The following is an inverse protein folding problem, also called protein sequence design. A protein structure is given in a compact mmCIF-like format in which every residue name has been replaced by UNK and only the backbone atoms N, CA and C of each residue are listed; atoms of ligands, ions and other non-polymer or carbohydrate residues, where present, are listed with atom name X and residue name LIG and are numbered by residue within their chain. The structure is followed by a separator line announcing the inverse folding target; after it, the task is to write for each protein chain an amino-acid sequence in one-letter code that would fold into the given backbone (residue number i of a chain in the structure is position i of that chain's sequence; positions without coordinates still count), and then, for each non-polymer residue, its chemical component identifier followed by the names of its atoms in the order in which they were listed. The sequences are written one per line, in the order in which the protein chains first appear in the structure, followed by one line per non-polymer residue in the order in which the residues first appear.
data_IF_975418241804
#
_entry.id   IF_975418241804
#
_cell.length_a   1.000
_cell.length_b   1.000
_cell.length_c   1.000
_cell.angle_alpha   90.00
_cell.angle_beta   90.00
_cell.angle_gamma   90.00
#
_symmetry.space_group_name_H-M   'P 1'
#
loop_
_entity.id
_entity.type
_entity.pdbx_description
1 polymer ?
#
# COMPACT_ATOMS: atom_id res chain seq x y z
N UNK A 1 -11.35 -9.93 83.72
CA UNK A 1 -11.74 -8.25 83.52
C UNK A 1 -12.08 -7.93 82.16
N UNK A 2 -13.17 -8.12 81.43
CA UNK A 2 -13.96 -6.99 81.47
C UNK A 2 -13.23 -6.04 80.53
N UNK A 3 -13.92 -5.97 79.22
CA UNK A 3 -14.89 -4.66 78.24
C UNK A 3 -14.85 -5.25 76.68
N UNK A 4 -15.85 -5.24 76.72
CA UNK A 4 -16.82 -4.34 75.90
C UNK A 4 -16.92 -4.06 74.31
N UNK A 5 -17.58 -4.19 73.44
CA UNK A 5 -18.22 -4.31 72.33
C UNK A 5 -18.51 -2.86 71.65
N UNK A 6 -17.40 -2.69 70.50
CA UNK A 6 -17.91 -1.21 69.58
C UNK A 6 -18.29 -1.48 68.42
N UNK A 7 -19.19 -1.60 68.30
CA UNK A 7 -20.06 -1.64 66.52
C UNK A 7 -19.66 -0.59 65.79
N UNK A 8 -19.10 -0.86 64.66
CA UNK A 8 -18.84 0.06 63.63
C UNK A 8 -19.96 0.46 62.56
N UNK A 9 -20.13 1.42 62.06
CA UNK A 9 -21.23 1.51 61.47
C UNK A 9 -20.87 0.98 59.87
N UNK A 10 -21.83 0.69 59.25
CA UNK A 10 -21.69 0.04 57.77
C UNK A 10 -21.69 1.82 56.83
N UNK A 11 -20.64 1.52 55.87
CA UNK A 11 -20.44 2.14 55.09
C UNK A 11 -21.10 1.50 53.59
N UNK A 12 -22.02 2.05 52.91
CA UNK A 12 -22.70 1.50 51.56
C UNK A 12 -21.54 2.70 50.88
N UNK A 13 -20.87 1.17 50.09
CA UNK A 13 -20.06 1.85 48.82
C UNK A 13 -21.17 1.50 48.07
N UNK A 14 -21.84 2.22 47.24
CA UNK A 14 -22.40 1.99 45.93
C UNK A 14 -21.74 1.88 44.67
N UNK A 15 -21.95 0.81 44.60
CA UNK A 15 -21.32 0.16 43.31
C UNK A 15 -21.93 1.05 42.01
N UNK A 16 -21.36 2.37 41.27
CA UNK A 16 -21.49 2.57 40.28
C UNK A 16 -20.96 2.09 39.54
N UNK A 17 -22.07 1.18 38.95
CA UNK A 17 -21.67 0.19 37.77
C UNK A 17 -21.51 1.72 36.20
N UNK A 18 -20.48 1.43 36.16
CA UNK A 18 -19.81 2.16 35.08
C UNK A 18 -19.95 1.69 33.55
N UNK A 19 -21.35 1.46 33.18
CA UNK A 19 -22.04 1.34 31.95
C UNK A 19 -20.87 1.36 30.82
N UNK A 20 -19.93 0.88 30.66
CA UNK A 20 -19.21 1.26 29.02
C UNK A 20 -20.10 1.26 27.65
N UNK A 21 -20.61 2.03 28.03
CA UNK A 21 -21.52 2.39 26.57
C UNK A 21 -20.22 2.28 25.44
N UNK A 22 -20.71 0.88 25.12
CA UNK A 22 -20.03 -0.08 23.82
C UNK A 22 -20.91 1.50 22.41
N UNK A 23 -19.92 2.16 21.87
CA UNK A 23 -20.52 3.27 21.17
C UNK A 23 -20.43 2.02 19.43
N UNK A 24 -21.49 2.25 18.93
CA UNK A 24 -22.10 1.21 18.15
C UNK A 24 -21.25 2.10 16.87
N UNK A 25 -20.38 1.51 16.38
CA UNK A 25 -19.29 1.88 15.55
C UNK A 25 -20.32 1.76 14.07
N UNK A 26 -20.55 3.12 13.49
CA UNK A 26 -20.91 3.29 12.57
C UNK A 26 -20.78 2.29 11.21
N UNK A 27 -21.68 1.87 10.71
CA UNK A 27 -21.18 1.22 9.43
C UNK A 27 -21.99 1.54 8.56
N UNK A 28 -21.06 2.03 7.10
CA UNK A 28 -21.79 2.71 6.28
C UNK A 28 -21.90 1.74 4.54
N UNK A 29 -23.10 1.98 4.19
CA UNK A 29 -22.98 1.51 2.64
C UNK A 29 -21.88 1.55 1.94
N UNK A 30 -21.69 0.83 0.71
CA UNK A 30 -20.69 0.84 -0.70
C UNK A 30 -20.82 1.98 -1.20
N UNK A 31 -22.31 2.19 -1.25
CA UNK A 31 -22.38 3.29 -2.07
C UNK A 31 -21.86 5.02 -1.11
N UNK A 32 -22.17 4.50 0.21
CA UNK A 32 -22.00 6.23 1.03
C UNK A 32 -20.70 5.96 1.05
N UNK A 33 -19.76 4.95 1.16
CA UNK A 33 -18.34 4.87 0.97
C UNK A 33 -17.78 5.30 -0.32
N UNK A 34 -18.28 5.07 -1.39
CA UNK A 34 -18.06 5.39 -2.54
C UNK A 34 -18.70 7.22 -2.93
N UNK A 35 -19.90 7.59 -2.29
CA UNK A 35 -19.98 8.96 -2.58
C UNK A 35 -18.94 9.95 -1.93
N UNK A 36 -18.39 9.05 -0.59
CA UNK A 36 -17.79 10.22 0.17
C UNK A 36 -15.90 10.13 -0.44
N UNK A 37 -16.07 9.18 -1.05
CA UNK A 37 -14.19 8.77 -2.01
C UNK A 37 -14.67 9.48 -3.01
N UNK A 38 -15.54 9.67 -3.88
CA UNK A 38 -15.50 10.27 -4.92
C UNK A 38 -15.41 11.93 -4.25
N UNK A 39 -16.61 12.46 -3.40
CA UNK A 39 -16.57 13.90 -2.57
C UNK A 39 -15.32 14.51 -2.34
N UNK A 40 -14.58 13.89 -1.53
CA UNK A 40 -13.54 14.11 -0.97
C UNK A 40 -12.16 14.58 -2.14
N UNK A 41 -12.36 13.72 -3.06
CA UNK A 41 -11.04 13.78 -4.53
C UNK A 41 -11.62 14.45 -5.39
N UNK A 42 -12.28 15.06 -5.31
CA UNK A 42 -13.08 16.41 -6.01
C UNK A 42 -12.49 17.78 -5.17
N UNK A 43 -12.97 17.64 -4.00
CA UNK A 43 -12.61 18.82 -3.02
C UNK A 43 -11.18 18.85 -3.03
N UNK A 44 -10.23 18.19 -2.96
CA UNK A 44 -8.63 17.68 -2.82
C UNK A 44 -8.73 18.45 -4.54
N UNK A 45 -8.84 18.43 -5.06
CA UNK A 45 -8.77 18.95 -6.74
C UNK A 45 -8.66 20.53 -6.55
N UNK A 46 -10.10 20.55 -6.52
CA UNK A 46 -10.51 21.86 -6.33
C UNK A 46 -9.67 22.55 -5.72
N UNK A 47 -9.07 22.44 -4.60
CA UNK A 47 -7.99 23.02 -3.18
C UNK A 47 -6.76 23.04 -4.11
N UNK A 48 -6.34 22.07 -4.68
CA UNK A 48 -5.10 21.55 -5.26
C UNK A 48 -5.10 23.10 -7.01
N UNK A 49 -6.01 23.50 -7.53
CA UNK A 49 -6.11 24.83 -8.64
C UNK A 49 -6.33 25.48 -7.61
N UNK A 50 -6.66 25.60 -6.75
CA UNK A 50 -6.78 27.31 -5.91
C UNK A 50 -8.05 27.59 -6.49
N UNK A 51 -9.10 26.80 -6.64
CA UNK A 51 -10.51 27.18 -6.86
C UNK A 51 -11.71 26.84 -5.96
N UNK A 52 -10.81 26.20 -4.14
CA UNK A 52 -11.99 26.22 -3.39
C UNK A 52 -11.40 27.29 -2.36
N UNK A 53 -12.12 28.43 -1.52
CA UNK A 53 -11.79 28.96 -0.44
C UNK A 53 -11.33 28.22 1.05
N UNK A 54 -11.12 28.68 1.71
CA UNK A 54 -10.25 28.14 2.92
C UNK A 54 -11.51 27.75 3.85
N UNK A 55 -12.51 26.60 4.42
CA UNK A 55 -13.37 26.68 5.11
C UNK A 55 -14.87 26.29 4.27
N UNK A 56 -14.93 26.05 3.43
CA UNK A 56 -15.91 25.77 2.25
C UNK A 56 -16.00 24.55 2.44
N UNK A 57 -17.30 24.29 2.35
CA UNK A 57 -17.99 22.76 2.98
C UNK A 57 -16.79 21.83 3.99
N UNK A 58 -16.76 23.00 5.32
CA UNK A 58 -15.84 22.11 5.97
C UNK A 58 -16.03 20.66 6.83
N UNK A 59 -17.74 20.77 7.20
CA UNK A 59 -18.80 19.72 7.76
C UNK A 59 -18.60 18.76 7.18
N UNK A 60 -18.56 18.94 5.26
CA UNK A 60 -18.77 17.41 4.45
C UNK A 60 -17.50 16.70 3.93
N UNK A 61 -16.89 17.99 4.26
CA UNK A 61 -15.12 17.23 4.19
C UNK A 61 -15.28 16.48 5.07
N UNK A 62 -15.47 16.92 6.60
CA UNK A 62 -15.00 15.97 7.67
C UNK A 62 -15.71 14.46 7.43
N UNK A 63 -17.06 14.87 7.15
CA UNK A 63 -17.96 13.61 7.00
C UNK A 63 -17.41 12.72 6.33
N UNK A 64 -16.76 12.98 4.92
CA UNK A 64 -16.08 12.34 3.99
C UNK A 64 -15.38 11.62 5.23
N UNK A 65 -14.25 12.34 5.26
CA UNK A 65 -13.02 11.84 5.93
C UNK A 65 -13.23 10.66 7.16
N UNK A 66 -14.03 11.26 7.68
CA UNK A 66 -14.90 9.65 8.84
C UNK A 66 -14.99 8.71 8.09
N UNK A 67 -16.09 8.70 6.90
CA UNK A 67 -16.20 7.61 6.29
C UNK A 67 -14.78 6.68 5.55
N UNK A 68 -14.61 7.66 4.77
CA UNK A 68 -13.35 6.88 4.35
C UNK A 68 -12.19 6.37 5.46
N UNK A 69 -11.95 7.04 6.42
CA UNK A 69 -11.32 6.45 7.98
C UNK A 69 -11.74 5.17 8.17
N UNK A 70 -13.20 4.91 8.90
CA UNK A 70 -14.08 4.22 8.54
C UNK A 70 -13.41 2.68 7.91
N UNK A 71 -13.96 2.89 6.04
CA UNK A 71 -13.44 2.50 5.57
C UNK A 71 -11.91 1.39 4.97
N UNK A 72 -11.17 2.70 5.59
CA UNK A 72 -9.74 1.88 5.79
C UNK A 72 -9.65 1.10 7.30
N UNK A 73 -9.82 1.23 8.03
CA UNK A 73 -10.17 0.91 9.62
C UNK A 73 -11.07 -0.70 9.38
N UNK A 74 -12.01 -0.94 8.70
CA UNK A 74 -12.53 -2.55 8.10
C UNK A 74 -11.28 -3.48 7.32
N UNK A 75 -10.61 -2.64 6.70
CA UNK A 75 -9.81 -2.95 5.95
C UNK A 75 -8.48 -3.70 6.90
N UNK A 76 -8.27 -3.16 8.20
CA UNK A 76 -7.08 -3.69 9.28
C UNK A 76 -7.14 -5.06 9.56
N UNK A 77 -8.24 -6.00 10.00
CA UNK A 77 -8.16 -7.49 10.41
C UNK A 77 -8.35 -8.17 9.36
N UNK A 78 -9.16 -8.07 8.55
CA UNK A 78 -8.82 -8.58 6.82
C UNK A 78 -7.17 -8.57 6.93
N UNK A 79 -6.46 -7.29 6.57
CA UNK A 79 -4.81 -7.56 6.22
C UNK A 79 -4.29 -8.18 7.55
N UNK A 80 -4.24 -8.01 8.52
CA UNK A 80 -3.45 -8.79 9.74
C UNK A 80 -3.55 -10.38 9.32
N UNK A 81 -5.16 -10.77 8.97
CA UNK A 81 -4.96 -12.29 8.65
C UNK A 81 -4.44 -12.69 7.05
N UNK A 82 -4.50 -11.56 6.37
CA UNK A 82 -3.39 -12.29 5.32
C UNK A 82 -2.02 -11.73 5.51
N UNK A 83 -1.57 -11.34 6.21
CA UNK A 83 0.12 -11.17 6.69
C UNK A 83 0.29 -12.03 7.18
N UNK A 84 -0.38 -12.53 8.15
CA UNK A 84 -0.21 -13.83 9.10
C UNK A 84 -0.10 -15.09 8.41
N UNK A 85 -0.96 -15.44 7.55
CA UNK A 85 -1.40 -16.56 6.59
C UNK A 85 0.11 -16.41 5.42
N UNK A 86 0.01 -15.26 5.02
CA UNK A 86 1.52 -15.26 3.97
C UNK A 86 2.30 -15.40 4.51
N UNK A 87 3.24 -15.28 6.11
CA UNK A 87 4.04 -15.13 6.57
C UNK A 87 4.29 -17.11 6.47
N UNK A 88 3.05 -17.43 7.21
CA UNK A 88 3.47 -18.54 6.74
C UNK A 88 3.96 -19.63 5.53
N UNK A 89 3.14 -19.52 4.89
CA UNK A 89 3.63 -20.06 3.27
C UNK A 89 5.20 -19.67 2.59
N UNK A 90 4.91 -18.64 3.07
CA UNK A 90 6.39 -17.55 2.84
C UNK A 90 7.67 -18.53 3.54
N UNK A 91 7.48 -18.56 4.31
CA UNK A 91 8.30 -19.42 5.43
C UNK A 91 8.62 -20.83 5.18
N UNK A 92 8.09 -21.15 4.25
CA UNK A 92 8.10 -23.11 3.85
C UNK A 92 9.31 -22.23 2.33
N UNK A 93 9.71 -21.20 1.89
CA UNK A 93 10.35 -20.95 1.11
C UNK A 93 11.62 -20.18 1.38
N UNK A 94 11.79 -19.90 2.27
CA UNK A 94 13.04 -19.21 3.07
C UNK A 94 12.59 -18.57 4.10
N UNK A 95 13.91 -17.82 4.35
CA UNK A 95 13.37 -16.18 5.48
C UNK A 95 12.70 -15.26 4.66
N UNK A 96 11.59 -15.09 4.55
CA UNK A 96 10.53 -13.95 3.84
C UNK A 96 10.41 -12.70 4.73
N UNK A 97 10.68 -11.22 4.45
CA UNK A 97 10.37 -10.32 4.83
C UNK A 97 8.83 -9.58 4.36
N UNK A 98 8.00 -9.65 5.69
CA UNK A 98 6.46 -9.70 5.40
C UNK A 98 6.45 -8.35 5.68
N UNK A 99 6.19 -6.92 4.62
CA UNK A 99 5.69 -5.67 5.18
C UNK A 99 4.17 -5.53 4.97
N UNK A 100 3.28 -4.78 5.73
CA UNK A 100 1.96 -4.45 5.73
C UNK A 100 1.64 -2.87 5.68
N UNK A 101 0.79 -2.21 4.98
CA UNK A 101 0.01 -1.46 4.70
C UNK A 101 -1.25 -0.91 4.58
N UNK A 102 -1.88 -0.09 5.52
CA UNK A 102 -3.17 0.76 4.96
C UNK A 102 -2.68 1.88 3.60
N UNK A 103 -3.42 2.02 2.67
CA UNK A 103 -2.85 3.12 1.90
C UNK A 103 -3.25 4.47 2.48
N UNK A 104 -2.59 5.49 2.58
CA UNK A 104 -2.93 6.81 2.60
C UNK A 104 -4.13 7.49 2.24
N UNK A 105 -5.08 8.37 2.92
CA UNK A 105 -6.28 8.61 2.29
C UNK A 105 -5.65 10.13 1.19
N UNK A 106 -4.59 10.43 1.35
CA UNK A 106 -4.35 11.47 0.08
C UNK A 106 -3.83 10.85 -1.13
N UNK A 107 -3.24 9.16 -1.01
CA UNK A 107 -2.97 8.47 -2.31
C UNK A 107 -4.36 8.21 -2.44
N UNK A 108 -5.30 7.48 -2.03
CA UNK A 108 -6.60 6.97 -2.19
C UNK A 108 -7.26 8.36 -3.02
N UNK A 109 -7.63 9.36 -2.67
CA UNK A 109 -8.29 10.40 -3.35
C UNK A 109 -7.06 10.80 -4.67
N UNK A 110 -6.25 10.75 -4.78
CA UNK A 110 -5.31 10.40 -5.92
C UNK A 110 -5.69 9.60 -7.30
N UNK A 111 -5.78 8.54 -6.82
CA UNK A 111 -5.73 7.39 -7.41
C UNK A 111 -7.61 7.65 -7.93
N UNK A 112 -8.48 7.94 -7.10
CA UNK A 112 -9.83 7.93 -7.36
C UNK A 112 -9.72 9.23 -8.36
N UNK A 113 -9.29 9.98 -8.96
CA UNK A 113 -9.18 11.31 -9.12
C UNK A 113 -8.26 10.88 -11.22
N UNK A 114 -6.95 10.03 -10.68
CA UNK A 114 -6.54 9.48 -11.74
C UNK A 114 -6.81 8.33 -12.91
N UNK A 115 -7.87 7.37 -12.16
CA UNK A 115 -8.61 6.78 -12.53
C UNK A 115 -10.01 6.86 -12.94
N UNK A 116 -10.63 7.34 -14.18
CA UNK A 116 -12.35 7.98 -14.08
C UNK A 116 -12.93 6.51 -13.65
N UNK A 117 -13.93 6.43 -13.29
CA UNK A 117 -14.91 5.42 -12.88
C UNK A 117 -14.68 4.82 -11.68
N UNK A 118 -13.34 4.64 -11.20
CA UNK A 118 -13.01 4.15 -9.74
C UNK A 118 -13.91 4.01 -8.47
N UNK A 119 -14.55 2.99 -8.19
CA UNK A 119 -15.19 3.21 -6.86
C UNK A 119 -14.36 3.07 -6.02
N UNK A 120 -14.62 3.46 -4.53
CA UNK A 120 -13.45 3.37 -3.59
C UNK A 120 -13.69 2.18 -2.95
N UNK A 121 -15.08 1.36 -2.64
CA UNK A 121 -15.23 -0.22 -2.14
C UNK A 121 -15.10 -0.88 -3.41
N UNK A 122 -14.66 -0.53 -4.69
CA UNK A 122 -13.86 -1.58 -5.38
C UNK A 122 -12.26 -1.77 -5.35
N UNK A 123 -11.28 -0.26 -4.84
CA UNK A 123 -10.27 0.18 -4.90
C UNK A 123 -9.61 -1.47 -4.20
N UNK A 124 -8.60 -2.12 -4.84
CA UNK A 124 -7.68 -3.73 -4.76
C UNK A 124 -6.88 -3.71 -3.82
N UNK A 125 -6.26 -2.31 -2.96
CA UNK A 125 -4.99 -1.66 -2.48
C UNK A 125 -5.01 -0.80 -1.34
N UNK A 126 -6.19 -0.39 -1.21
CA UNK A 126 -7.10 -0.14 0.22
C UNK A 126 -5.67 -0.48 1.37
N UNK A 127 -5.93 -2.38 1.42
CA UNK A 127 -5.24 -2.66 2.24
C UNK A 127 -4.02 -3.72 1.39
N UNK A 128 -2.94 -3.26 1.85
CA UNK A 128 -1.58 -4.19 0.64
C UNK A 128 -0.83 -4.94 1.88
N UNK A 129 0.02 -6.10 1.44
CA UNK A 129 0.56 -6.87 2.14
C UNK A 129 1.56 -7.08 0.98
N UNK A 130 3.40 -6.87 1.33
CA UNK A 130 4.33 -7.42 0.67
C UNK A 130 5.23 -8.59 1.43
N UNK A 131 5.38 -9.14 0.43
CA UNK A 131 6.15 -10.77 0.52
C UNK A 131 7.68 -10.30 -0.31
N UNK A 132 8.33 -10.39 0.45
CA UNK A 132 10.22 -10.17 -0.06
C UNK A 132 10.54 -11.75 0.22
N UNK A 133 11.00 -12.54 -1.39
CA UNK A 133 11.28 -13.77 -1.16
C UNK A 133 12.98 -13.92 -1.55
N UNK A 134 13.05 -15.18 -0.89
CA UNK A 134 15.15 -15.40 -1.30
C UNK A 134 15.30 -15.37 -2.76
N UNK A 135 13.67 -16.02 -3.85
CA UNK A 135 13.96 -15.97 -5.49
C UNK A 135 12.71 -15.85 -6.01
N UNK A 136 13.03 -15.63 -7.57
CA UNK A 136 11.91 -15.39 -8.62
C UNK A 136 10.67 -16.96 -8.36
N UNK A 137 11.85 -18.42 -8.32
CA UNK A 137 10.97 -19.81 -7.95
C UNK A 137 10.09 -19.37 -6.88
N UNK A 138 10.52 -18.79 -5.82
CA UNK A 138 9.91 -19.19 -4.43
C UNK A 138 8.54 -18.51 -4.32
N UNK A 139 9.00 -16.98 -5.16
CA UNK A 139 7.80 -16.13 -5.47
C UNK A 139 6.91 -16.54 -6.41
N UNK A 140 6.70 -17.73 -7.33
CA UNK A 140 5.92 -18.33 -8.11
C UNK A 140 5.11 -19.85 -7.26
N UNK A 141 6.30 -20.53 -6.63
CA UNK A 141 5.27 -21.10 -5.68
C UNK A 141 4.76 -20.67 -5.01
N UNK A 142 5.09 -19.63 -4.22
CA UNK A 142 4.06 -18.83 -3.30
C UNK A 142 2.53 -18.70 -3.63
N UNK A 143 2.69 -17.92 -4.70
CA UNK A 143 1.60 -17.24 -6.00
C UNK A 143 0.87 -18.46 -6.49
N UNK A 144 1.57 -19.61 -6.90
CA UNK A 144 0.61 -20.81 -6.89
C UNK A 144 -0.24 -21.57 -5.95
N UNK A 145 0.08 -21.39 -5.01
CA UNK A 145 0.17 -22.12 -3.25
C UNK A 145 -1.34 -20.63 -3.21
N UNK A 146 -1.16 -19.76 -3.01
CA UNK A 146 -2.35 -19.03 -3.41
C UNK A 146 -3.52 -18.93 -3.70
N UNK A 147 -3.20 -19.29 -5.34
CA UNK A 147 -4.11 -19.34 -6.49
C UNK A 147 -4.95 -20.42 -6.12
N UNK A 148 -4.41 -21.52 -5.35
CA UNK A 148 -4.87 -22.76 -5.34
C UNK A 148 -6.06 -22.83 -4.06
N UNK A 149 -5.55 -22.10 -3.05
CA UNK A 149 -6.11 -22.21 -1.85
C UNK A 149 -6.96 -21.09 -0.94
N UNK A 150 -6.53 -20.15 -1.41
CA UNK A 150 -6.97 -18.83 -1.10
C UNK A 150 -8.41 -18.07 -2.44
N UNK A 151 -8.94 -17.06 -1.77
CA UNK A 151 -10.10 -16.30 -3.03
C UNK A 151 -9.04 -15.29 -3.47
N UNK A 152 -8.31 -15.68 -4.63
CA UNK A 152 -7.98 -15.22 -5.67
C UNK A 152 -8.59 -14.21 -6.42
N UNK A 153 -8.90 -13.19 -6.81
CA UNK A 153 -9.90 -11.89 -7.63
C UNK A 153 -9.55 -12.02 -8.83
N UNK A 154 -8.29 -11.61 -8.49
CA UNK A 154 -7.35 -10.89 -9.70
C UNK A 154 -5.82 -11.76 -9.73
N UNK A 155 -4.99 -12.10 -10.44
CA UNK A 155 -3.66 -12.43 -10.53
C UNK A 155 -2.96 -11.19 -12.08
N UNK A 156 -1.81 -10.62 -11.96
CA UNK A 156 -1.09 -10.17 -12.60
C UNK A 156 0.23 -10.26 -12.29
N UNK A 157 0.73 -10.78 -13.52
CA UNK A 157 2.30 -11.09 -13.39
C UNK A 157 3.61 -9.97 -13.79
N UNK A 158 3.58 -9.38 -13.75
CA UNK A 158 4.60 -8.05 -13.81
C UNK A 158 5.97 -9.01 -14.04
N UNK A 159 6.02 -10.01 -13.86
CA UNK A 159 7.74 -10.53 -14.17
C UNK A 159 8.19 -10.89 -15.37
N UNK A 160 6.59 -11.96 -15.87
CA UNK A 160 6.68 -11.90 -17.35
C UNK A 160 6.56 -11.21 -18.26
N UNK A 161 5.74 -9.86 -17.54
CA UNK A 161 4.91 -9.03 -18.32
C UNK A 161 5.30 -7.78 -17.39
N UNK A 162 6.66 -6.60 -17.90
CA UNK A 162 6.94 -5.73 -16.78
C UNK A 162 5.90 -4.56 -17.47
N UNK A 163 6.23 -3.65 -16.20
CA UNK A 163 5.25 -1.92 -16.57
C UNK A 163 6.48 -1.55 -17.72
N UNK A 164 5.97 -0.04 -17.91
CA UNK A 164 6.37 0.49 -19.07
C UNK A 164 7.58 0.84 -18.16
N UNK A 165 7.48 1.49 -16.89
CA UNK A 165 8.88 2.08 -16.14
C UNK A 165 9.67 0.56 -16.11
N UNK A 166 9.61 -0.78 -15.82
CA UNK A 166 9.96 -1.57 -15.43
C UNK A 166 9.74 -2.32 -14.62
N UNK A 167 8.66 -1.63 -13.54
CA UNK A 167 8.10 -2.29 -12.34
C UNK A 167 7.89 -4.52 -12.70
N UNK A 168 8.71 -4.89 -11.41
CA UNK A 168 8.42 -6.09 -11.28
C UNK A 168 7.97 -6.75 -10.25
N UNK A 169 6.83 -7.42 -10.40
CA UNK A 169 6.31 -8.25 -9.20
C UNK A 169 5.41 -9.22 -9.16
N UNK A 170 4.75 -10.06 -8.55
CA UNK A 170 3.15 -11.09 -8.77
C UNK A 170 2.40 -10.42 -7.64
N UNK A 171 1.40 -9.64 -8.20
CA UNK A 171 0.46 -9.27 -7.50
C UNK A 171 -0.72 -10.48 -7.77
N UNK A 172 -1.43 -10.52 -6.12
CA UNK A 172 -2.60 -11.11 -6.27
C UNK A 172 -3.43 -10.17 -5.56
N UNK A 173 -4.80 -10.32 -5.66
CA UNK A 173 -5.88 -9.25 -4.81
C UNK A 173 -6.87 -11.10 -4.70
N UNK A 174 -6.72 -10.47 -3.02
CA UNK A 174 -7.08 -11.90 -2.07
C UNK A 174 -8.74 -11.09 -1.40
N UNK A 175 -9.69 -11.88 -1.45
CA UNK A 175 -11.08 -11.04 -0.88
C UNK A 175 -11.00 -11.83 0.60
N UNK A 176 -11.14 -11.08 1.28
CA UNK A 176 -10.95 -11.78 3.05
C UNK A 176 -11.84 -10.82 3.95
N UNK A 177 -13.03 -11.52 4.54
CA UNK A 177 -14.02 -10.83 5.10
C UNK A 177 -14.48 -9.66 4.61
N UNK A 178 -14.88 -9.71 3.00
CA UNK A 178 -15.47 -9.09 2.52
C UNK A 178 -14.69 -7.66 1.63
N UNK A 179 -13.12 -7.67 2.61
CA UNK A 179 -12.39 -6.59 1.55
C UNK A 179 -11.43 -7.26 0.80
N UNK A 180 -10.92 -6.70 -0.06
CA UNK A 180 -9.83 -6.71 -1.03
C UNK A 180 -8.43 -6.27 -0.45
N UNK A 181 -7.63 -7.48 -0.56
CA UNK A 181 -6.23 -7.23 0.00
C UNK A 181 -4.65 -7.55 -1.37
N UNK A 182 -4.66 -6.18 -1.87
CA UNK A 182 -3.29 -6.56 -2.27
C UNK A 182 -2.43 -7.21 -1.97
N UNK A 183 -1.64 -8.70 -2.57
CA UNK A 183 -0.71 -9.03 -2.28
C UNK A 183 -0.01 -9.16 -3.28
N UNK A 184 1.58 -8.11 -2.94
CA UNK A 184 2.77 -8.49 -4.01
C UNK A 184 3.75 -9.42 -3.90
N UNK A 185 4.38 -10.20 -4.26
CA UNK A 185 5.45 -11.17 -4.08
C UNK A 185 6.79 -10.82 -4.51
N UNK A 186 7.89 -10.85 -4.14
CA UNK A 186 8.84 -9.73 -5.09
C UNK A 186 10.26 -10.84 -4.55
N UNK A 187 11.22 -10.36 -5.07
CA UNK A 187 12.47 -10.98 -5.24
C UNK A 187 13.01 -9.72 -3.93
N UNK A 188 14.34 -9.86 -3.70
CA UNK A 188 14.89 -8.86 -2.75
C UNK A 188 15.36 -7.26 -3.66
N UNK A 189 15.91 -7.74 -5.20
CA UNK A 189 16.24 -7.00 -5.54
C UNK A 189 14.75 -6.11 -6.73
N UNK A 190 13.86 -6.90 -7.26
CA UNK A 190 12.41 -6.03 -7.33
C UNK A 190 12.05 -5.13 -6.13
N UNK A 191 12.17 -5.63 -4.49
CA UNK A 191 11.96 -4.61 -3.68
C UNK A 191 12.57 -3.53 -3.39
N UNK A 192 14.12 -3.52 -3.65
CA UNK A 192 15.20 -2.68 -4.27
C UNK A 192 14.61 -1.89 -5.05
N UNK A 193 14.35 -2.25 -6.27
CA UNK A 193 13.99 -1.19 -7.46
C UNK A 193 12.89 -0.66 -7.16
N UNK A 194 11.96 -1.06 -6.66
CA UNK A 194 10.85 -0.43 -6.47
C UNK A 194 10.76 0.38 -4.99
N UNK A 195 11.79 0.24 -4.32
CA UNK A 195 12.01 1.44 -3.28
C UNK A 195 12.85 2.87 -3.82
N UNK A 196 13.15 2.67 -4.61
CA UNK A 196 14.28 3.46 -5.47
C UNK A 196 13.20 4.42 -6.14
N UNK A 197 12.42 3.73 -7.14
CA UNK A 197 11.85 4.30 -7.73
C UNK A 197 10.51 5.08 -6.88
N UNK A 198 10.12 4.86 -5.80
CA UNK A 198 9.40 5.12 -4.63
C UNK A 198 10.08 7.15 -3.73
N UNK A 199 11.54 6.49 -3.71
CA UNK A 199 12.32 7.09 -3.47
C UNK A 199 12.65 8.27 -3.96
N UNK A 200 12.86 8.31 -5.48
CA UNK A 200 12.95 9.24 -7.11
C UNK A 200 12.07 9.87 -6.93
N UNK A 201 10.37 9.14 -6.98
CA UNK A 201 9.38 9.95 -7.12
C UNK A 201 8.90 11.24 -6.40
N UNK A 202 9.66 11.49 -4.78
CA UNK A 202 9.75 12.22 -3.97
C UNK A 202 10.23 13.58 -4.51
N UNK A 203 11.40 13.52 -5.54
CA UNK A 203 12.04 14.48 -6.01
C UNK A 203 11.64 14.88 -7.44
N UNK A 204 11.18 14.16 -8.52
CA UNK A 204 10.33 13.96 -9.57
C UNK A 204 9.27 13.53 -9.27
N UNK A 205 8.09 14.13 -9.25
CA UNK A 205 6.46 13.71 -8.78
C UNK A 205 6.21 13.20 -10.46
N UNK A 206 5.30 12.31 -10.31
CA UNK A 206 5.21 11.52 -11.57
C UNK A 206 5.86 10.43 -12.71
N UNK A 207 7.08 10.40 -12.09
CA UNK A 207 8.11 9.26 -12.10
C UNK A 207 7.71 7.67 -12.62
N UNK A 208 6.99 7.77 -11.38
CA UNK A 208 5.84 6.26 -10.85
C UNK A 208 5.07 6.22 -12.32
N UNK A 209 4.52 7.03 -12.96
CA UNK A 209 3.40 7.01 -14.22
C UNK A 209 3.74 7.57 -15.15
N UNK A 210 5.73 7.37 -15.93
CA UNK A 210 6.29 8.03 -16.92
C UNK A 210 6.29 9.14 -16.87
N UNK A 211 6.47 10.04 -16.06
CA UNK A 211 6.68 11.51 -15.89
C UNK A 211 8.11 11.47 -15.63
N UNK A 212 8.75 12.59 -15.12
CA UNK A 212 10.14 12.67 -14.69
C UNK A 212 11.31 12.87 -16.32
N UNK A 213 12.35 13.07 -15.87
CA UNK A 213 13.47 13.18 -16.66
C UNK A 213 14.00 11.33 -17.72
N UNK A 214 13.69 11.94 -18.96
CA UNK A 214 14.27 11.11 -19.74
C UNK A 214 15.27 9.64 -19.62
N UNK A 215 16.51 10.39 -19.12
CA UNK A 215 17.33 9.75 -18.93
C UNK A 215 17.34 8.69 -17.53
N UNK A 216 16.29 9.42 -16.62
CA UNK A 216 16.40 8.65 -14.76
C UNK A 216 15.36 7.64 -15.48
N UNK A 217 14.03 7.76 -16.80
CA UNK A 217 13.72 6.72 -16.72
C UNK A 217 13.78 5.23 -17.54
N UNK A 218 14.89 5.44 -18.15
CA UNK A 218 16.34 4.75 -19.10
C UNK A 218 16.78 4.08 -18.04
N UNK A 219 17.51 4.94 -17.11
CA UNK A 219 18.50 4.10 -15.86
C UNK A 219 17.21 2.87 -15.24
N UNK A 220 16.48 3.53 -14.59
CA UNK A 220 15.83 2.75 -14.10
C UNK A 220 14.78 1.80 -14.89
N UNK A 221 14.66 2.13 -16.02
CA UNK A 221 14.27 0.45 -16.36
C UNK A 221 15.40 -0.73 -17.10
N UNK A 222 17.01 0.16 -17.68
CA UNK A 222 17.67 -0.93 -17.70
C UNK A 222 18.46 -1.85 -16.37
N UNK A 223 18.37 -1.19 -14.83
CA UNK A 223 18.37 -1.59 -13.86
C UNK A 223 17.72 -2.33 -13.97
N UNK A 224 16.34 -2.08 -13.81
CA UNK A 224 15.09 -3.68 -13.54
C UNK A 224 15.86 -5.05 -14.59
N UNK A 225 15.58 -4.28 -15.74
CA UNK A 225 16.21 -5.56 -16.72
C UNK A 225 17.30 -6.22 -16.52
N UNK A 226 18.45 -5.40 -15.69
CA UNK A 226 19.50 -6.28 -15.08
C UNK A 226 18.97 -6.97 -13.76
N UNK A 227 18.75 -6.46 -12.87
CA UNK A 227 17.90 -7.00 -11.64
C UNK A 227 17.47 -8.14 -12.23
N UNK A 228 16.26 -8.66 -13.42
CA UNK A 228 15.39 -9.69 -13.31
C UNK A 228 16.38 -10.73 -14.44
N UNK A 229 17.30 -10.45 -15.12
CA UNK A 229 18.97 -10.97 -15.38
C UNK A 229 19.09 -11.78 -13.95
N UNK A 230 19.91 -11.21 -13.42
CA UNK A 230 20.51 -12.19 -12.14
C UNK A 230 19.45 -12.86 -11.56
N UNK A 231 18.04 -12.46 -11.34
CA UNK A 231 17.05 -12.95 -10.57
C UNK A 231 16.89 -14.62 -11.62
N UNK A 232 17.80 -14.55 -12.65
CA UNK A 232 16.72 -15.70 -13.94
C UNK A 232 15.69 -15.66 -15.05
N UNK A 233 15.39 -14.23 -14.51
CA UNK A 233 13.74 -14.59 -14.93
C UNK A 233 13.77 -13.77 -16.62
N UNK A 234 14.98 -13.35 -16.99
CA UNK A 234 15.76 -13.27 -18.78
C UNK A 234 16.96 -13.83 -18.89
N UNK A 235 17.48 -13.98 -20.05
CA UNK A 235 18.26 -14.43 -20.23
C UNK A 235 19.57 -13.59 -20.07
N UNK A 236 20.89 -14.17 -19.14
CA UNK A 236 22.06 -12.69 -19.84
C UNK A 236 22.28 -12.47 -20.57
N UNK A 237 22.59 -11.29 -21.38
CA UNK A 237 23.07 -10.44 -22.29
C UNK A 237 23.69 -9.56 -21.82
N UNK A 238 25.03 -9.95 -21.83
CA UNK A 238 26.41 -8.66 -21.34
C UNK A 238 26.62 -7.79 -22.11
N UNK A 239 25.71 -7.52 -23.61
CA UNK A 239 26.10 -6.19 -24.02
C UNK A 239 25.04 -5.37 -23.50
N UNK A 240 24.53 -5.28 -22.90
CA UNK A 240 23.01 -4.79 -21.97
C UNK A 240 24.10 -3.99 -20.96
N UNK A 241 24.96 -4.95 -20.34
CA UNK A 241 25.59 -4.44 -18.96
C UNK A 241 27.11 -2.93 -19.21
N UNK A 242 27.38 -2.49 -20.44
CA UNK A 242 27.55 -1.70 -20.93
C UNK A 242 26.75 -0.74 -20.96
N UNK A 243 25.88 -0.95 -21.76
CA UNK A 243 25.17 0.22 -22.18
C UNK A 243 24.11 0.94 -20.49
N UNK A 244 24.30 -0.17 -19.41
CA UNK A 244 24.18 0.14 -18.34
C UNK A 244 24.94 1.09 -17.78
N UNK A 245 26.15 1.00 -17.66
CA UNK A 245 27.57 1.66 -17.13
C UNK A 245 27.38 2.76 -18.29
N UNK A 246 26.89 3.58 -18.90
CA UNK A 246 26.67 4.90 -20.32
C UNK A 246 25.33 5.48 -18.90
N UNK A 247 24.24 4.77 -18.76
CA UNK A 247 22.99 4.96 -18.09
C UNK A 247 23.56 5.49 -16.61
N UNK A 248 24.60 5.31 -15.89
CA UNK A 248 24.89 5.28 -14.46
C UNK A 248 25.45 6.75 -14.82
N UNK A 249 26.63 6.85 -15.64
CA UNK A 249 27.60 7.68 -15.97
C UNK A 249 26.71 9.03 -16.21
N UNK A 250 25.65 8.88 -17.22
CA UNK A 250 24.34 9.83 -17.50
C UNK A 250 23.44 10.07 -16.16
N UNK A 251 23.03 9.78 -15.25
CA UNK A 251 22.22 9.49 -14.50
C UNK A 251 23.10 10.48 -13.10
N UNK A 252 24.25 9.72 -12.83
CA UNK A 252 25.11 10.38 -11.90
C UNK A 252 25.29 12.19 -12.32
N UNK A 253 25.65 12.54 -13.71
CA UNK A 253 25.41 13.59 -14.19
C UNK A 253 24.60 14.41 -14.14
N UNK A 254 23.07 13.88 -14.63
CA UNK A 254 22.02 15.00 -14.08
C UNK A 254 21.51 14.76 -12.88
N UNK A 255 21.95 13.97 -11.58
CA UNK A 255 21.51 14.05 -10.49
C UNK A 255 22.58 15.12 -10.00
N UNK A 256 24.16 15.36 -10.47
CA UNK A 256 24.92 16.32 -10.11
C UNK A 256 24.22 17.55 -10.14
N UNK A 257 23.42 17.91 -11.37
CA UNK A 257 23.43 19.37 -12.49
C UNK A 257 21.72 19.56 -11.22
N UNK A 258 21.33 18.99 -10.97
CA UNK A 258 20.07 19.41 -10.32
C UNK A 258 20.00 19.40 -9.04
N UNK A 259 21.25 18.91 -8.11
CA UNK A 259 21.81 19.76 -6.97
C UNK A 259 22.35 20.62 -7.24
N UNK A 260 22.63 21.52 -7.81
CA UNK A 260 23.51 22.58 -8.42
C UNK A 260 22.64 23.74 -8.72
N UNK A 261 21.14 23.81 -9.01
CA UNK A 261 20.18 24.40 -9.61
C UNK A 261 19.85 25.19 -7.88
N UNK A 262 20.08 26.81 -8.23
CA UNK A 262 19.33 27.31 -6.52
C UNK A 262 17.88 27.28 -6.24
#
# INVERSE_FOLDING_TARGET
MLFEKGAAPGSDLGRASQATTVQRVASYSKTKVNRAGRFFADELQLAIRGERKVGEHRAEIEEALQIIGWWRGEHVKPLSTVAANLFRYAAEEGDPIIAQRLKRIPTIAGKLLREQGMKLSRMEDVGGVRAVLSSQDAAYRVARHLKRNWTITRFRDYVANPKSDGYRALHLVNRNGGRLIEIQLRTSRQDEWANAVEGATRRFPGLKFGGGPAPLRSFLRATSDLYAMLDGSIELDMSRIGELEDLIALADTFTKESLNEP
#
